data_IF_624415940726
#
_entry.id   IF_624415940726
#
_cell.length_a   1.000
_cell.length_b   1.000
_cell.length_c   1.000
_cell.angle_alpha   90.00
_cell.angle_beta   90.00
_cell.angle_gamma   90.00
#
_symmetry.space_group_name_H-M   'P 1'
#
loop_
_entity.id
_entity.type
_entity.pdbx_description
1 polymer ?
#
# COMPACT_ATOMS: atom_id res chain seq x y z
N UNK A 1 7.49 31.44 22.10
CA UNK A 1 6.88 29.81 22.18
C UNK A 1 7.62 29.21 20.74
N UNK A 2 8.64 27.80 20.76
CA UNK A 2 8.49 27.12 19.80
C UNK A 2 7.51 26.24 19.32
N UNK A 3 6.08 26.36 19.86
CA UNK A 3 4.91 26.09 19.21
C UNK A 3 4.27 26.95 18.28
N UNK A 4 4.32 28.18 18.85
CA UNK A 4 4.16 29.42 17.82
C UNK A 4 4.80 29.50 16.76
N UNK A 5 6.06 29.46 17.28
CA UNK A 5 7.19 28.78 15.61
C UNK A 5 6.65 28.17 14.16
N UNK A 6 6.34 26.74 14.62
CA UNK A 6 5.61 26.15 14.40
C UNK A 6 4.87 26.28 13.49
N UNK A 7 3.60 26.35 14.00
CA UNK A 7 1.87 27.24 14.01
C UNK A 7 2.41 27.87 12.82
N UNK A 8 2.75 29.08 13.05
CA UNK A 8 3.17 30.15 12.24
C UNK A 8 3.37 29.76 11.06
N UNK A 9 4.34 28.86 10.75
CA UNK A 9 4.97 28.39 9.76
C UNK A 9 3.63 27.19 8.71
N UNK A 10 3.77 26.78 9.43
CA UNK A 10 2.54 25.32 8.99
C UNK A 10 1.43 25.74 7.92
N UNK A 11 0.85 26.62 9.16
CA UNK A 11 -0.58 27.19 9.22
C UNK A 11 -0.65 27.86 7.74
N UNK A 12 0.74 28.11 7.33
CA UNK A 12 0.44 28.78 5.99
C UNK A 12 0.23 28.28 4.90
N UNK A 13 0.78 26.66 4.80
CA UNK A 13 0.31 25.75 4.12
C UNK A 13 -1.15 25.87 3.91
N UNK A 14 -2.26 25.77 3.21
CA UNK A 14 -3.51 25.74 2.53
C UNK A 14 -3.93 26.09 1.39
N UNK A 15 -5.48 25.67 0.96
CA UNK A 15 -5.77 26.01 -0.32
C UNK A 15 -6.26 26.58 -0.44
N UNK A 16 -6.21 28.00 -1.12
CA UNK A 16 -6.93 29.07 -1.02
C UNK A 16 -8.23 28.74 -1.63
N UNK A 17 -9.38 30.04 -1.37
CA UNK A 17 -10.39 30.39 -2.06
C UNK A 17 -10.28 30.28 -3.73
N UNK A 18 -11.36 29.97 -4.53
CA UNK A 18 -11.38 30.61 -5.47
C UNK A 18 -11.35 31.78 -5.77
N UNK A 19 -12.21 32.83 -4.75
CA UNK A 19 -11.86 34.41 -5.17
C UNK A 19 -10.32 34.80 -5.19
N UNK A 20 -9.56 34.23 -4.25
CA UNK A 20 -7.52 34.53 -4.19
C UNK A 20 -7.21 33.27 -5.24
N UNK A 21 -7.64 33.22 -5.88
CA UNK A 21 -6.92 32.46 -7.22
C UNK A 21 -6.98 31.23 -6.89
N UNK A 22 -7.67 30.17 -6.26
CA UNK A 22 -7.49 28.53 -5.92
C UNK A 22 -6.17 28.38 -5.86
N UNK A 23 -5.46 28.74 -6.08
CA UNK A 23 -3.88 27.94 -5.58
C UNK A 23 -3.90 27.52 -3.89
N UNK A 24 -2.66 26.72 -4.54
CA UNK A 24 -2.46 25.53 -2.78
C UNK A 24 -0.84 25.57 -2.82
N UNK A 25 -0.68 25.54 -1.71
CA UNK A 25 0.36 25.33 -0.60
C UNK A 25 0.33 24.16 -0.24
N UNK A 26 0.83 22.85 -0.42
CA UNK A 26 1.19 21.34 0.93
C UNK A 26 2.55 21.56 1.16
N UNK A 27 2.46 21.17 2.58
CA UNK A 27 3.88 21.02 3.34
C UNK A 27 4.10 19.44 3.96
N UNK A 28 4.89 19.10 3.69
CA UNK A 28 5.58 17.79 3.74
C UNK A 28 6.73 17.99 5.52
N UNK A 29 6.88 18.66 6.34
CA UNK A 29 7.65 18.50 7.56
C UNK A 29 7.73 17.14 7.83
N UNK A 30 9.11 17.29 7.65
CA UNK A 30 9.87 16.03 8.50
C UNK A 30 10.83 16.21 9.81
N UNK A 31 10.43 14.96 10.65
CA UNK A 31 10.72 15.11 11.96
C UNK A 31 11.71 14.12 12.67
N UNK A 32 12.90 13.93 13.21
CA UNK A 32 13.38 13.28 13.91
C UNK A 32 12.89 12.50 14.91
N UNK A 33 12.53 11.72 15.12
CA UNK A 33 11.93 10.87 17.44
C UNK A 33 12.94 10.64 17.65
N UNK A 34 13.54 10.68 19.04
CA UNK A 34 14.51 9.53 19.60
C UNK A 34 13.81 8.56 20.17
N UNK A 35 14.58 7.30 19.59
CA UNK A 35 13.78 6.37 19.64
C UNK A 35 12.38 5.90 19.83
N UNK A 36 11.66 7.05 18.73
CA UNK A 36 10.46 6.42 18.06
C UNK A 36 9.88 7.21 19.01
N UNK A 37 10.25 7.79 20.15
CA UNK A 37 9.41 8.57 20.95
C UNK A 37 8.18 9.60 20.41
N UNK A 38 7.07 9.35 19.59
CA UNK A 38 5.57 10.35 19.57
C UNK A 38 5.34 11.17 20.55
N UNK A 39 5.47 10.75 21.80
CA UNK A 39 5.39 11.58 22.82
C UNK A 39 5.98 12.87 23.72
N UNK A 40 6.76 13.08 22.70
CA UNK A 40 8.17 14.08 23.06
C UNK A 40 6.99 15.14 22.54
N UNK A 41 8.04 16.11 23.62
CA UNK A 41 7.82 17.69 23.62
C UNK A 41 7.03 18.14 21.57
N UNK A 42 8.32 18.17 21.10
CA UNK A 42 8.45 18.30 19.49
C UNK A 42 7.30 17.70 18.67
N UNK A 43 7.31 16.26 18.43
CA UNK A 43 6.53 15.43 17.76
C UNK A 43 5.28 15.84 17.88
N UNK A 44 5.05 15.49 19.83
CA UNK A 44 3.23 15.81 20.30
C UNK A 44 3.09 17.14 19.33
N UNK A 45 3.89 18.32 19.70
CA UNK A 45 3.56 19.80 19.04
C UNK A 45 3.03 19.79 17.60
N UNK A 46 4.22 19.19 16.80
CA UNK A 46 3.58 19.19 15.04
C UNK A 46 2.93 17.77 15.09
N UNK A 47 1.99 16.67 15.39
CA UNK A 47 0.99 16.32 15.38
C UNK A 47 -0.22 16.70 15.60
N UNK A 48 0.38 17.63 16.64
CA UNK A 48 -1.33 18.43 16.75
C UNK A 48 -1.81 19.40 15.72
N UNK A 49 -0.82 20.30 14.99
CA UNK A 49 -0.69 20.92 14.18
C UNK A 49 -0.81 20.20 12.76
N UNK A 50 0.03 19.32 12.11
CA UNK A 50 -0.41 19.23 11.08
C UNK A 50 -2.01 17.92 10.94
N UNK A 51 -2.32 18.42 9.31
CA UNK A 51 -2.89 17.50 9.28
C UNK A 51 -3.15 15.80 8.93
N UNK A 52 -2.16 15.31 9.47
CA UNK A 52 -1.52 13.86 9.63
C UNK A 52 -0.18 13.87 9.85
N UNK A 53 0.39 12.57 9.74
CA UNK A 53 1.81 12.01 10.23
C UNK A 53 1.93 10.62 9.18
N UNK A 54 3.01 10.93 8.69
CA UNK A 54 3.53 9.48 8.00
C UNK A 54 5.14 9.22 9.28
N UNK A 55 4.33 7.96 9.79
CA UNK A 55 5.32 7.58 10.77
C UNK A 55 6.40 6.00 10.07
N UNK A 56 7.38 6.63 10.22
CA UNK A 56 8.46 5.51 9.68
C UNK A 56 9.16 4.50 10.48
N UNK A 57 9.21 3.58 10.80
CA UNK A 57 9.53 2.61 11.74
C UNK A 57 10.98 1.92 11.19
N UNK A 58 12.20 2.28 12.00
CA UNK A 58 13.00 1.30 12.06
C UNK A 58 12.95 0.30 11.69
N UNK A 59 12.23 -0.62 12.48
CA UNK A 59 11.80 -1.91 12.64
C UNK A 59 11.00 -2.87 10.93
N UNK A 60 10.27 -2.25 10.46
CA UNK A 60 9.69 -2.28 9.10
C UNK A 60 11.21 -2.16 8.42
N UNK A 61 12.11 -1.02 8.46
CA UNK A 61 12.96 -0.94 7.26
C UNK A 61 14.18 -2.08 7.87
N UNK A 62 14.58 -2.56 9.05
CA UNK A 62 15.32 -3.86 9.29
C UNK A 62 14.99 -5.25 8.56
N UNK A 63 13.49 -5.10 8.76
CA UNK A 63 12.75 -6.05 7.94
C UNK A 63 12.82 -6.27 6.51
N UNK A 64 13.53 -5.33 5.89
CA UNK A 64 13.55 -4.95 4.16
C UNK A 64 12.39 -4.01 3.77
N UNK A 65 10.97 -3.96 4.57
CA UNK A 65 10.53 -3.23 4.19
C UNK A 65 10.34 -1.90 3.98
N UNK A 66 10.40 -1.66 2.48
CA UNK A 66 10.55 -0.12 2.15
C UNK A 66 9.45 0.39 1.22
N UNK A 67 8.91 1.95 1.55
CA UNK A 67 8.91 2.33 2.09
C UNK A 67 8.37 1.83 3.69
N UNK A 68 9.57 2.56 4.77
CA UNK A 68 8.98 1.88 5.93
C UNK A 68 7.81 2.42 6.53
N UNK A 69 6.41 2.64 5.89
CA UNK A 69 5.67 3.04 6.94
C UNK A 69 5.05 2.37 7.55
N UNK A 70 4.50 2.98 8.50
CA UNK A 70 4.13 2.53 9.74
C UNK A 70 2.49 2.50 9.71
N UNK A 71 1.48 1.55 8.98
CA UNK A 71 0.59 2.03 8.87
C UNK A 71 -0.84 2.32 9.68
N UNK A 72 -0.63 1.86 10.83
CA UNK A 72 -1.19 1.93 12.13
C UNK A 72 -0.70 2.98 12.95
N UNK A 73 0.64 4.10 13.12
CA UNK A 73 0.87 4.83 13.69
C UNK A 73 0.67 6.21 12.93
N UNK A 74 0.25 5.86 11.69
CA UNK A 74 -0.15 6.78 10.35
C UNK A 74 -1.50 7.21 9.84
N UNK A 75 -1.84 8.44 9.98
CA UNK A 75 -2.78 9.09 10.16
C UNK A 75 -3.11 10.35 9.03
N UNK A 76 -4.54 10.18 8.71
CA UNK A 76 -4.52 11.20 7.33
C UNK A 76 -6.03 11.80 8.41
N UNK A 77 -6.17 13.12 8.86
CA UNK A 77 -7.12 13.31 8.83
C UNK A 77 -7.91 14.24 7.84
N UNK A 78 -7.37 14.51 6.75
CA UNK A 78 -8.23 14.96 5.66
C UNK A 78 -8.78 13.47 5.09
N UNK A 79 -8.22 12.70 5.36
CA UNK A 79 -8.72 11.33 4.81
C UNK A 79 -9.19 11.17 3.58
N UNK A 80 -10.13 10.16 2.81
CA UNK A 80 -10.20 9.84 1.33
C UNK A 80 -10.75 11.15 0.66
N UNK A 81 -10.68 11.91 0.95
CA UNK A 81 -11.73 13.56 0.21
C UNK A 81 -10.37 14.19 -0.86
N UNK A 82 -9.03 13.55 -0.39
CA UNK A 82 -8.50 14.10 -1.24
C UNK A 82 -7.81 12.88 -2.13
N UNK A 83 -8.20 11.77 -2.00
CA UNK A 83 -7.68 10.69 -3.08
C UNK A 83 -8.74 11.15 -4.34
N UNK A 84 -7.81 10.53 -5.19
CA UNK A 84 -8.23 10.80 -6.24
C UNK A 84 -9.69 8.92 -6.31
N UNK A 85 -10.67 9.12 -6.86
CA UNK A 85 -11.92 8.38 -6.94
C UNK A 85 -11.76 6.98 -6.98
N UNK A 86 -10.47 6.92 -8.02
CA UNK A 86 -10.12 4.78 -7.88
C UNK A 86 -9.11 4.92 -7.10
N UNK A 87 -8.31 5.16 -5.94
CA UNK A 87 -8.04 5.04 -5.00
C UNK A 87 -8.79 4.89 -3.96
N UNK A 88 -9.83 5.65 -3.79
CA UNK A 88 -10.83 5.91 -3.03
C UNK A 88 -11.57 4.17 -2.85
N UNK A 89 -11.78 3.72 -4.05
CA UNK A 89 -12.61 2.60 -4.37
C UNK A 89 -11.96 1.35 -3.85
N UNK A 90 -10.46 1.73 -3.51
CA UNK A 90 -10.03 0.39 -3.30
C UNK A 90 -9.17 0.25 -1.77
N UNK A 91 -9.12 2.03 -1.87
CA UNK A 91 -8.19 2.12 -0.47
C UNK A 91 -8.67 1.73 0.71
N UNK A 92 -10.14 1.72 1.08
CA UNK A 92 -10.28 1.65 2.48
C UNK A 92 -10.70 0.16 2.75
N UNK A 93 -11.00 -0.73 1.51
CA UNK A 93 -11.18 -1.89 2.20
C UNK A 93 -9.33 -2.69 2.10
N UNK A 94 -8.33 -2.03 1.48
CA UNK A 94 -7.10 -2.30 1.99
C UNK A 94 -6.44 -2.58 3.27
N UNK A 95 -6.97 -0.75 3.27
CA UNK A 95 -6.31 -0.38 5.30
C UNK A 95 -7.24 -0.99 6.02
N UNK A 96 -7.90 -1.85 6.07
CA UNK A 96 -8.81 -2.15 6.94
C UNK A 96 -8.33 -4.22 7.00
N UNK A 97 -8.29 -4.66 5.78
CA UNK A 97 -7.56 -5.89 6.08
C UNK A 97 -6.13 -6.14 5.74
N UNK A 98 -5.08 -5.25 5.71
CA UNK A 98 -4.06 -4.71 6.49
C UNK A 98 -3.91 -5.00 7.75
N UNK A 99 -4.95 -3.84 8.53
CA UNK A 99 -4.93 -3.81 9.44
C UNK A 99 -5.15 -5.03 10.65
N UNK A 100 -5.96 -5.54 10.22
CA UNK A 100 -6.09 -7.27 10.86
C UNK A 100 -5.47 -8.26 10.63
N UNK A 101 -4.73 -7.95 9.21
CA UNK A 101 -3.35 -8.96 9.22
C UNK A 101 -2.21 -8.79 10.11
N UNK A 102 -2.28 -7.51 10.36
CA UNK A 102 -0.74 -7.03 11.33
C UNK A 102 -1.54 -7.74 12.42
N UNK A 103 -2.93 -7.54 12.79
CA UNK A 103 -2.87 -7.63 14.30
C UNK A 103 -2.86 -9.41 14.52
N UNK A 104 -3.54 -10.07 13.14
CA UNK A 104 -3.15 -11.73 13.24
C UNK A 104 -2.00 -11.85 13.29
N UNK A 105 -1.05 -11.49 12.33
CA UNK A 105 0.26 -12.10 12.25
C UNK A 105 1.10 -11.63 13.75
N UNK A 106 0.39 -10.70 14.59
CA UNK A 106 0.95 -10.56 15.67
C UNK A 106 0.83 -11.77 16.77
N UNK A 107 -0.86 -11.83 16.87
CA UNK A 107 -1.21 -13.01 17.75
C UNK A 107 -0.46 -14.20 16.82
N UNK A 108 -0.37 -14.44 15.98
CA UNK A 108 0.00 -16.18 15.41
C UNK A 108 1.44 -15.99 16.17
N UNK A 109 2.13 -15.18 16.42
CA UNK A 109 3.62 -15.59 17.14
C UNK A 109 3.62 -15.70 18.61
N UNK A 110 2.50 -16.54 18.93
CA UNK A 110 2.55 -16.25 20.43
C UNK A 110 1.85 -18.05 20.43
N UNK A 111 1.78 -18.50 18.95
CA UNK A 111 1.53 -20.15 19.40
C UNK A 111 0.19 -20.34 19.35
N UNK A 112 -0.48 -19.93 19.21
CA UNK A 112 -2.07 -20.29 19.26
C UNK A 112 -2.22 -21.08 17.94
N UNK A 113 -3.30 -22.53 17.99
CA UNK A 113 -4.17 -22.97 16.67
C UNK A 113 -4.30 -22.39 15.92
N UNK A 114 -4.03 -21.72 14.65
CA UNK A 114 -5.01 -20.83 14.14
C UNK A 114 -5.83 -21.71 12.76
N UNK A 115 -6.78 -21.26 13.23
CA UNK A 115 -8.16 -21.83 11.47
C UNK A 115 -7.75 -21.38 10.40
N UNK A 116 -8.08 -22.36 9.57
CA UNK A 116 -7.90 -22.05 8.32
C UNK A 116 -8.23 -20.90 7.23
N UNK A 117 -9.16 -19.89 7.60
CA UNK A 117 -9.92 -18.37 7.72
C UNK A 117 -8.70 -17.47 8.19
N UNK A 118 -8.25 -17.82 9.00
CA UNK A 118 -7.13 -16.77 9.70
C UNK A 118 -6.05 -17.20 9.08
N UNK A 119 -5.93 -18.36 8.86
CA UNK A 119 -4.30 -18.47 8.01
C UNK A 119 -4.34 -18.09 6.50
N UNK A 120 -5.43 -18.19 6.41
CA UNK A 120 -5.68 -17.18 4.80
C UNK A 120 -5.64 -15.92 4.41
N UNK A 121 -6.49 -14.82 5.67
CA UNK A 121 -5.94 -13.83 5.72
C UNK A 121 -4.69 -13.22 6.41
N UNK A 122 -3.73 -13.95 6.45
CA UNK A 122 -1.95 -13.25 6.94
C UNK A 122 -1.46 -14.08 5.93
N UNK A 123 -1.79 -15.08 5.01
CA UNK A 123 -0.98 -15.30 3.61
C UNK A 123 -1.14 -14.13 2.96
N UNK A 124 -2.61 -13.63 2.66
CA UNK A 124 -3.24 -12.35 2.04
C UNK A 124 -2.45 -11.15 2.00
N UNK A 125 -2.44 -11.05 3.75
CA UNK A 125 -1.51 -9.99 4.23
C UNK A 125 -0.02 -10.08 3.73
N UNK A 126 0.63 -11.15 3.81
CA UNK A 126 1.95 -11.30 3.64
C UNK A 126 2.06 -10.43 2.43
N UNK A 127 1.13 -10.98 1.50
CA UNK A 127 0.66 -10.86 -0.34
C UNK A 127 0.99 -8.90 -0.81
N UNK A 128 0.12 -8.46 0.49
CA UNK A 128 -0.18 -7.38 0.41
C UNK A 128 0.94 -6.59 0.46
N UNK A 129 1.79 -6.58 2.01
CA UNK A 129 2.97 -6.26 2.44
C UNK A 129 4.28 -6.24 1.14
N UNK A 130 4.32 -7.36 0.66
CA UNK A 130 4.91 -7.53 -0.79
C UNK A 130 5.05 -6.06 -1.62
N UNK A 131 3.28 -6.52 -2.44
CA UNK A 131 2.81 -4.89 -3.02
C UNK A 131 3.14 -4.27 -2.19
N UNK A 132 3.47 -3.26 -0.96
CA UNK A 132 3.73 -2.18 -0.57
C UNK A 132 4.90 -1.82 -1.11
N UNK A 133 5.75 -2.48 -0.81
CA UNK A 133 7.43 -2.20 -1.20
C UNK A 133 7.73 -1.92 -2.50
N UNK A 134 8.65 -0.57 -2.38
CA UNK A 134 8.87 -0.21 -3.23
C UNK A 134 10.05 0.44 -3.42
N UNK A 135 11.18 0.13 -4.50
CA UNK A 135 12.30 0.81 -4.58
C UNK A 135 12.41 2.27 -4.64
N UNK A 136 13.48 3.04 -3.89
CA UNK A 136 14.38 4.49 -4.06
C UNK A 136 13.32 4.70 -5.49
N UNK A 137 13.69 5.66 -5.57
CA UNK A 137 13.52 6.51 -7.39
C UNK A 137 12.99 5.68 -8.42
N UNK A 138 11.97 4.91 -8.05
CA UNK A 138 10.79 4.38 -9.40
C UNK A 138 9.75 4.38 -8.91
N UNK A 139 9.05 5.54 -9.15
CA UNK A 139 7.78 5.96 -8.73
C UNK A 139 6.78 5.63 -9.89
N UNK A 140 5.61 4.93 -9.34
CA UNK A 140 5.12 4.05 -10.07
C UNK A 140 3.81 4.97 -10.30
N UNK A 141 3.61 5.01 -12.36
CA UNK A 141 2.21 5.52 -12.27
C UNK A 141 1.06 5.14 -11.71
N UNK A 142 -0.29 5.86 -11.79
CA UNK A 142 -1.45 5.57 -10.89
C UNK A 142 -1.97 4.31 -11.33
N UNK A 143 -2.22 3.57 -12.90
CA UNK A 143 -3.14 3.05 -13.50
C UNK A 143 -1.64 1.78 -13.06
N UNK A 144 -0.66 1.66 -13.00
CA UNK A 144 0.05 0.31 -12.43
C UNK A 144 -0.10 0.25 -10.99
N UNK A 145 0.09 1.58 -10.19
CA UNK A 145 -0.53 1.39 -9.19
C UNK A 145 -2.00 0.46 -8.68
N UNK A 146 -2.70 0.86 -9.24
CA UNK A 146 -4.52 0.67 -9.31
C UNK A 146 -4.72 -0.79 -9.17
N UNK A 147 -3.84 -1.33 -10.72
CA UNK A 147 -4.11 -2.45 -10.99
C UNK A 147 -3.31 -4.10 -10.16
N UNK A 148 -2.14 -3.27 -9.26
CA UNK A 148 -1.73 -3.92 -8.38
C UNK A 148 -2.56 -4.29 -7.28
N UNK A 149 -2.70 -2.90 -6.60
CA UNK A 149 -3.84 -3.09 -5.45
C UNK A 149 -5.12 -3.64 -5.98
N UNK A 150 -5.74 -3.79 -6.88
CA UNK A 150 -6.80 -4.32 -7.22
C UNK A 150 -6.61 -6.20 -7.15
N UNK A 151 -5.49 -6.46 -7.49
CA UNK A 151 -5.19 -7.88 -8.19
C UNK A 151 -5.06 -8.56 -6.38
N UNK A 152 -4.10 -7.36 -6.03
CA UNK A 152 -4.09 -8.44 -3.99
C UNK A 152 -5.50 -8.39 -3.26
N UNK A 153 -6.15 -7.52 -3.28
CA UNK A 153 -7.48 -7.06 -3.03
C UNK A 153 -8.17 -8.47 -3.30
N UNK A 154 -8.32 -8.97 -4.45
CA UNK A 154 -9.46 -9.63 -5.00
C UNK A 154 -8.40 -11.35 -5.08
N UNK A 155 -7.27 -11.29 -4.41
CA UNK A 155 -6.75 -12.83 -4.43
C UNK A 155 -5.99 -12.96 -5.52
N UNK A 156 -5.73 -12.52 -6.54
CA UNK A 156 -4.92 -12.79 -7.97
C UNK A 156 -3.99 -13.79 -7.40
N UNK A 157 -3.00 -12.66 -6.41
CA UNK A 157 -1.62 -13.60 -6.10
C UNK A 157 -1.47 -14.61 -5.11
N UNK A 158 -3.07 -15.08 -4.29
CA UNK A 158 -3.06 -16.18 -3.51
C UNK A 158 -2.17 -17.18 -3.82
N UNK A 159 -2.15 -17.48 -5.14
CA UNK A 159 -1.49 -18.97 -5.58
C UNK A 159 0.22 -18.74 -5.86
N UNK A 160 0.46 -17.52 -5.69
CA UNK A 160 1.81 -17.21 -5.89
C UNK A 160 2.95 -17.29 -4.54
N UNK A 161 4.00 -17.73 -4.78
CA UNK A 161 4.73 -17.43 -3.72
C UNK A 161 5.75 -16.59 -3.09
N UNK A 162 6.23 -16.20 -2.35
CA UNK A 162 6.28 -14.80 -1.43
C UNK A 162 7.17 -14.50 -2.02
N UNK A 163 8.42 -14.93 -2.91
CA UNK A 163 9.22 -15.14 -3.57
C UNK A 163 9.46 -15.09 -4.84
N UNK A 164 8.45 -15.05 -5.37
CA UNK A 164 7.82 -14.53 -6.48
C UNK A 164 6.75 -13.62 -6.75
N UNK A 165 6.65 -12.74 -4.95
CA UNK A 165 5.82 -11.78 -5.91
C UNK A 165 5.97 -10.45 -6.63
N UNK A 166 7.59 -10.53 -6.42
CA UNK A 166 8.07 -9.09 -7.44
C UNK A 166 7.61 -9.18 -8.73
N UNK A 167 8.25 -10.77 -9.26
CA UNK A 167 7.90 -10.91 -10.82
C UNK A 167 6.18 -10.32 -11.02
N UNK A 168 5.71 -11.17 -9.83
CA UNK A 168 4.18 -11.45 -10.76
C UNK A 168 3.47 -9.64 -10.25
N UNK A 169 4.30 -9.16 -9.50
CA UNK A 169 3.73 -7.70 -9.27
C UNK A 169 3.86 -6.74 -10.69
N UNK A 170 4.82 -7.29 -11.32
CA UNK A 170 5.70 -6.87 -12.42
C UNK A 170 5.27 -7.00 -13.97
N UNK A 171 4.47 -8.70 -13.89
CA UNK A 171 3.87 -8.58 -14.82
C UNK A 171 2.33 -8.07 -15.12
N UNK A 172 2.03 -7.70 -13.81
CA UNK A 172 0.49 -7.13 -13.35
C UNK A 172 0.31 -5.91 -14.16
N UNK A 173 1.68 -5.33 -13.55
CA UNK A 173 1.78 -3.93 -14.41
C UNK A 173 2.06 -3.73 -15.82
N UNK A 174 2.70 -4.60 -16.13
CA UNK A 174 3.20 -4.40 -17.76
C UNK A 174 1.47 -4.82 -18.49
N UNK A 175 0.54 -6.11 -18.00
CA UNK A 175 -0.67 -6.08 -18.41
C UNK A 175 -1.07 -4.85 -18.19
N UNK A 176 -1.51 -4.08 -16.80
CA UNK A 176 -1.81 -2.64 -17.07
C UNK A 176 -2.01 -1.41 -18.58
N UNK A 177 -0.81 -1.58 -18.51
CA UNK A 177 -0.11 -0.60 -19.42
C UNK A 177 -0.49 -0.99 -21.17
N UNK A 178 -0.46 -2.34 -20.82
CA UNK A 178 -0.54 -3.30 -22.35
C UNK A 178 -2.65 -3.00 -22.88
N UNK A 179 -3.45 -3.06 -21.73
CA UNK A 179 -5.12 -3.43 -21.76
C UNK A 179 -5.79 -2.46 -21.70
N UNK A 180 -5.47 -1.26 -20.75
CA UNK A 180 -6.00 -0.21 -20.25
C UNK A 180 -5.24 0.82 -21.02
N UNK A 181 -4.67 1.11 -22.25
CA UNK A 181 -4.22 2.43 -22.87
C UNK A 181 -5.11 4.31 -22.21
N UNK A 182 -4.39 4.86 -21.54
CA UNK A 182 -4.89 5.97 -21.50
C UNK A 182 -5.87 6.02 -19.74
N UNK A 183 -6.21 4.59 -19.15
CA UNK A 183 -6.88 4.82 -17.71
C UNK A 183 -6.16 5.53 -17.00
N UNK A 184 -4.48 5.56 -16.84
CA UNK A 184 -3.89 6.51 -16.10
C UNK A 184 -4.10 8.21 -16.28
N UNK A 185 -4.61 8.67 -17.96
CA UNK A 185 -4.80 10.28 -17.95
C UNK A 185 -6.32 10.43 -17.57
N UNK A 186 -7.21 9.22 -16.99
CA UNK A 186 -8.33 9.52 -17.11
C UNK A 186 -8.47 9.44 -15.30
N UNK A 187 -7.84 8.60 -15.14
CA UNK A 187 -7.91 8.25 -13.45
C UNK A 187 -7.24 9.78 -12.67
N UNK A 188 -5.91 10.16 -13.56
CA UNK A 188 -5.34 11.35 -13.09
C UNK A 188 -6.09 12.76 -13.53
N UNK A 189 -7.44 12.84 -13.99
CA UNK A 189 -8.45 14.13 -14.51
C UNK A 189 -9.10 13.50 -13.53
N UNK A 190 -9.47 12.50 -12.54
CA UNK A 190 -10.46 12.57 -11.53
C UNK A 190 -11.69 11.79 -11.48
N UNK A 191 -11.24 10.96 -12.93
CA UNK A 191 -12.24 10.43 -13.29
C UNK A 191 -12.54 8.60 -12.34
N UNK A 192 -13.82 8.37 -12.06
CA UNK A 192 -13.65 7.13 -10.93
C UNK A 192 -13.39 5.81 -11.99
N UNK A 193 -12.82 5.15 -11.47
CA UNK A 193 -13.06 3.53 -12.40
C UNK A 193 -14.24 3.13 -12.39
N UNK A 194 -14.29 2.25 -13.50
CA UNK A 194 -15.87 1.76 -14.29
C UNK A 194 -15.25 0.06 -13.60
N UNK A 195 -16.90 0.18 -13.38
CA UNK A 195 -16.46 -1.90 -13.25
C UNK A 195 -16.21 -2.21 -14.68
N UNK A 196 -16.15 -2.25 -15.69
CA UNK A 196 -15.66 -2.64 -16.99
C UNK A 196 -14.13 -2.14 -17.18
N UNK A 197 -13.70 -0.93 -16.59
CA UNK A 197 -12.05 -1.19 -16.52
C UNK A 197 -11.68 -2.06 -15.44
N UNK A 198 -12.23 -1.99 -13.83
CA UNK A 198 -12.11 -3.03 -13.55
C UNK A 198 -11.81 -4.44 -13.34
N UNK A 199 -13.10 -4.89 -14.46
CA UNK A 199 -12.97 -6.19 -14.59
C UNK A 199 -11.89 -6.33 -16.10
N UNK A 200 -11.63 -5.31 -16.56
CA UNK A 200 -10.54 -5.42 -17.74
C UNK A 200 -9.14 -5.78 -17.11
N UNK A 201 -8.83 -4.95 -15.80
CA UNK A 201 -7.56 -5.01 -15.05
C UNK A 201 -7.38 -6.33 -14.61
N UNK A 202 -8.77 -7.00 -14.05
CA UNK A 202 -8.84 -8.17 -13.58
C UNK A 202 -8.37 -9.35 -13.95
N UNK A 203 -8.92 -9.21 -15.28
CA UNK A 203 -8.70 -10.31 -16.38
C UNK A 203 -6.95 -10.20 -16.79
N UNK A 204 -6.99 -9.32 -17.31
CA UNK A 204 -5.32 -9.23 -17.11
C UNK A 204 -4.40 -9.30 -16.15
N UNK A 205 -4.87 -9.22 -15.31
CA UNK A 205 -3.94 -9.12 -13.93
C UNK A 205 -3.96 -10.97 -13.39
N UNK A 206 -5.38 -11.70 -13.56
CA UNK A 206 -5.32 -13.18 -13.79
C UNK A 206 -4.96 -13.96 -15.24
N UNK A 207 -4.44 -13.47 -16.34
CA UNK A 207 -3.66 -14.12 -17.26
C UNK A 207 -2.71 -14.03 -17.02
N UNK A 208 -1.85 -12.54 -16.21
CA UNK A 208 -0.06 -12.67 -16.42
C UNK A 208 -0.09 -14.05 -15.26
N UNK A 209 -0.54 -14.34 -14.52
CA UNK A 209 -0.62 -15.22 -13.22
C UNK A 209 -0.34 -16.60 -13.85
N UNK A 210 -1.01 -17.06 -14.68
CA UNK A 210 -1.00 -18.27 -15.54
C UNK A 210 0.33 -18.80 -15.87
N UNK A 211 1.06 -18.00 -16.35
CA UNK A 211 2.25 -17.81 -16.96
C UNK A 211 3.40 -18.17 -15.72
N UNK A 212 3.14 -17.90 -14.43
CA UNK A 212 3.94 -17.85 -13.05
C UNK A 212 3.71 -18.84 -11.88
N UNK A 213 2.41 -19.86 -12.41
CA UNK A 213 1.87 -20.79 -11.64
C UNK A 213 3.10 -21.76 -11.57
N UNK A 214 3.58 -21.82 -10.30
CA UNK A 214 4.48 -23.47 -10.10
C UNK A 214 3.71 -24.46 -10.90
N UNK A 215 4.26 -25.12 -12.09
CA UNK A 215 3.92 -26.30 -12.45
C UNK A 215 3.67 -27.14 -11.37
N UNK A 216 2.49 -28.02 -10.94
CA UNK A 216 2.01 -28.70 -9.94
C UNK A 216 2.75 -30.06 -10.31
N UNK A 217 3.17 -30.20 -11.46
CA UNK A 217 3.92 -31.54 -12.29
C UNK A 217 5.26 -31.81 -11.38
N UNK A 218 5.95 -30.37 -10.93
CA UNK A 218 7.79 -30.94 -10.76
C UNK A 218 7.83 -31.24 -9.24
N UNK A 219 6.89 -31.30 -8.18
CA UNK A 219 7.15 -31.96 -6.97
C UNK A 219 7.00 -33.43 -7.32
N UNK A 220 6.85 -34.25 -8.13
CA UNK A 220 6.22 -35.94 -8.65
C UNK A 220 7.39 -36.33 -8.65
N UNK A 221 8.97 -35.76 -8.80
CA UNK A 221 10.36 -36.43 -8.85
C UNK A 221 11.08 -35.94 -8.04
N UNK A 222 10.91 -37.10 -7.02
CA UNK A 222 11.94 -37.44 -5.88
C UNK A 222 12.06 -39.13 -6.05
N UNK A 223 13.10 -39.49 -7.05
CA UNK A 223 13.01 -40.79 -6.75
C UNK A 223 13.51 -41.45 -5.52
N UNK A 224 12.11 -42.35 -5.29
CA UNK A 224 12.08 -43.77 -3.86
C UNK A 224 13.87 -44.54 -4.44
N UNK A 225 14.70 -44.21 -3.57
CA UNK A 225 15.72 -45.12 -3.01
C UNK A 225 16.97 -45.08 -4.02
N UNK A 226 17.94 -45.17 -2.62
CA UNK A 226 19.07 -46.37 -3.00
C UNK A 226 19.77 -46.23 -1.42
N UNK A 227 19.98 -47.17 -0.66
CA UNK A 227 20.67 -48.02 0.84
C UNK A 227 20.63 -47.23 1.69
#
# INVERSE_FOLDING_TARGET
>A
DVFYLHSRLLERATHLRPEHGGGSLSALPIIETEAQNLSAYIPTNLISITDGQIVLSPELARKGILPAVDVGESVSRVGGKTQLPAYRAIAAELRLAYSQFEELENFARFGTRLDEATRQTIERGRRVREVLKQRQYQPLPVAEQIAVLLAVTEGVFDSIPLEQMAVAEQAVRAQAVTHCPGIGARITSGSPLSDAERDTLLAAARAAMVNLRPDADTQSLLPLGKS
#
